data_IF_922469540203
#
_entry.id   IF_922469540203
#
_cell.length_a   1.000
_cell.length_b   1.000
_cell.length_c   1.000
_cell.angle_alpha   90.00
_cell.angle_beta   90.00
_cell.angle_gamma   90.00
#
_symmetry.space_group_name_H-M   'P 1'
#
loop_
_entity.id
_entity.type
_entity.pdbx_description
1 polymer ?
#
# COMPACT_ATOMS: atom_id res chain seq x y z
N UNK A 1 31.63 37.68 0.51
CA UNK A 1 30.58 36.64 1.66
C UNK A 1 29.87 35.73 0.26
N UNK A 2 29.57 35.36 -0.48
CA UNK A 2 29.05 34.91 -1.16
C UNK A 2 29.92 33.47 -1.83
N UNK A 3 30.96 34.34 -2.58
CA UNK A 3 31.89 33.18 -3.18
C UNK A 3 32.50 32.33 -1.69
N UNK A 4 32.96 32.84 -0.40
CA UNK A 4 33.48 32.16 0.44
C UNK A 4 32.54 31.32 1.11
N UNK A 5 30.92 31.51 1.02
CA UNK A 5 29.93 30.51 1.32
C UNK A 5 29.98 29.21 0.78
N UNK A 6 30.45 29.80 -0.58
CA UNK A 6 30.23 28.59 -1.96
C UNK A 6 31.84 28.07 -1.17
N UNK A 7 32.28 27.88 -0.98
CA UNK A 7 34.17 27.19 -0.52
C UNK A 7 33.49 26.80 0.48
N UNK A 8 32.78 26.38 0.98
CA UNK A 8 32.21 25.19 2.50
C UNK A 8 32.28 26.55 3.34
N UNK A 9 33.04 27.98 3.82
CA UNK A 9 33.03 28.20 4.77
C UNK A 9 31.67 28.78 5.51
N UNK A 10 31.42 27.69 6.59
CA UNK A 10 29.76 27.71 7.56
C UNK A 10 29.98 29.30 7.88
N UNK A 11 30.80 29.52 8.64
CA UNK A 11 30.79 31.31 9.09
C UNK A 11 30.40 31.94 8.21
N UNK A 12 30.78 32.18 6.76
CA UNK A 12 30.00 32.74 5.60
C UNK A 12 28.47 33.19 5.49
N UNK A 13 28.31 31.72 5.61
CA UNK A 13 26.69 30.94 5.04
C UNK A 13 25.91 31.55 5.94
N UNK A 14 26.82 31.19 7.47
CA UNK A 14 25.28 31.67 8.63
C UNK A 14 25.14 33.01 8.62
N UNK A 15 26.87 34.43 8.60
CA UNK A 15 26.22 35.71 8.53
C UNK A 15 25.20 35.57 7.33
N UNK A 16 25.08 35.17 6.22
CA UNK A 16 24.60 35.39 5.02
C UNK A 16 23.03 35.24 5.36
N UNK A 17 22.52 33.56 6.15
CA UNK A 17 21.69 33.37 6.62
C UNK A 17 20.95 34.58 7.29
N UNK A 18 21.53 34.83 8.58
CA UNK A 18 21.26 35.93 9.49
C UNK A 18 20.60 37.36 8.96
N UNK A 19 21.51 37.99 7.94
CA UNK A 19 21.58 39.33 7.25
C UNK A 19 19.83 38.71 6.41
N UNK A 20 19.47 37.42 5.85
CA UNK A 20 17.84 37.78 5.25
C UNK A 20 16.72 37.26 6.22
N UNK A 21 16.89 37.12 7.37
CA UNK A 21 15.78 36.24 8.23
C UNK A 21 15.16 36.99 8.09
N UNK A 22 15.00 38.80 7.84
CA UNK A 22 13.79 39.50 7.42
C UNK A 22 13.46 39.43 6.45
N UNK A 23 13.69 39.00 5.41
CA UNK A 23 12.85 38.28 4.24
C UNK A 23 11.71 37.15 4.49
N UNK A 24 12.52 36.12 5.12
CA UNK A 24 11.97 34.82 5.82
C UNK A 24 10.57 35.49 6.54
N UNK A 25 11.07 36.69 7.57
CA UNK A 25 9.77 36.76 8.70
C UNK A 25 8.92 38.02 8.28
N UNK A 26 9.06 38.36 6.64
CA UNK A 26 7.73 38.96 5.57
C UNK A 26 6.71 37.96 4.63
N UNK A 27 8.11 37.06 4.10
CA UNK A 27 7.47 35.96 3.32
C UNK A 27 6.42 34.83 4.28
N UNK A 28 6.72 35.34 5.52
CA UNK A 28 5.50 33.64 6.20
C UNK A 28 4.05 34.05 6.52
N UNK A 29 4.10 35.79 6.27
CA UNK A 29 2.78 36.59 6.54
C UNK A 29 1.66 36.00 5.69
N UNK A 30 2.20 35.70 4.56
CA UNK A 30 1.18 35.11 3.41
C UNK A 30 0.30 33.71 3.61
N UNK A 31 1.67 33.35 4.26
CA UNK A 31 1.15 31.47 5.13
C UNK A 31 0.61 31.69 6.23
N UNK A 32 0.20 32.35 6.82
CA UNK A 32 0.06 32.53 8.55
C UNK A 32 -1.95 31.86 8.23
N UNK A 33 -2.10 31.47 9.80
CA UNK A 33 -3.52 30.44 9.51
C UNK A 33 -3.61 30.70 10.80
N UNK A 34 -4.78 30.65 11.63
CA UNK A 34 -5.53 30.38 12.93
C UNK A 34 -4.89 29.09 13.53
N UNK A 35 -4.61 27.91 12.78
CA UNK A 35 -4.28 26.77 13.33
C UNK A 35 -3.00 26.50 12.94
N UNK A 36 -1.83 27.62 12.79
CA UNK A 36 -0.16 27.59 12.42
C UNK A 36 0.20 28.12 13.42
N UNK A 37 1.24 27.15 13.96
CA UNK A 37 2.40 28.09 14.74
C UNK A 37 3.25 28.36 13.82
N UNK A 38 3.68 30.14 13.66
CA UNK A 38 4.60 31.06 13.17
C UNK A 38 6.08 30.57 13.31
N UNK A 39 5.95 29.38 14.34
CA UNK A 39 7.58 29.30 14.44
C UNK A 39 7.91 28.08 13.86
N UNK A 40 7.17 27.62 13.59
CA UNK A 40 7.23 26.36 12.28
C UNK A 40 7.04 27.07 11.25
N UNK A 41 6.00 28.05 10.82
CA UNK A 41 6.53 28.71 9.59
C UNK A 41 8.10 29.64 9.66
N UNK A 42 8.19 30.30 10.67
CA UNK A 42 9.54 30.65 10.49
C UNK A 42 10.94 29.77 10.29
N UNK A 43 10.55 28.45 10.57
CA UNK A 43 11.63 27.14 10.44
C UNK A 43 11.92 26.85 9.57
N UNK A 44 10.50 26.10 8.57
CA UNK A 44 10.56 25.70 7.31
C UNK A 44 11.20 27.21 6.31
N UNK A 45 10.52 28.46 6.66
CA UNK A 45 11.04 29.29 5.20
C UNK A 45 12.91 29.85 5.88
N UNK A 46 13.36 29.31 7.13
CA UNK A 46 14.92 29.21 7.23
C UNK A 46 15.22 28.18 6.29
N UNK A 47 14.72 26.68 6.52
CA UNK A 47 15.46 25.73 5.49
C UNK A 47 15.43 26.14 3.89
N UNK A 48 14.66 27.04 3.51
CA UNK A 48 14.30 27.64 2.41
C UNK A 48 15.29 28.55 1.75
N UNK A 49 15.81 29.44 3.27
CA UNK A 49 16.71 30.62 2.96
C UNK A 49 18.32 29.72 2.64
N UNK A 50 18.60 28.75 3.65
CA UNK A 50 19.70 28.16 3.70
C UNK A 50 19.85 27.38 2.52
N UNK A 51 18.43 26.47 1.65
CA UNK A 51 18.92 26.03 0.42
C UNK A 51 19.17 27.10 -0.67
N UNK A 52 18.33 27.90 -0.33
CA UNK A 52 19.22 29.86 -1.35
C UNK A 52 20.44 29.81 -1.18
N UNK A 53 20.71 29.63 -0.09
CA UNK A 53 22.58 30.47 0.50
C UNK A 53 23.23 29.36 -0.48
N UNK A 54 23.13 28.18 -0.29
CA UNK A 54 24.12 27.38 -0.59
C UNK A 54 23.76 26.88 -1.99
N UNK A 55 22.85 27.56 -2.94
CA UNK A 55 22.60 26.89 -4.02
C UNK A 55 22.81 28.35 -5.63
N UNK A 56 22.85 29.30 -4.42
CA UNK A 56 22.91 30.74 -5.17
C UNK A 56 23.83 30.35 -6.45
N UNK A 57 23.54 30.73 -7.51
CA UNK A 57 24.62 31.20 -8.54
C UNK A 57 24.33 32.86 -8.70
N UNK A 58 25.72 33.23 -8.47
CA UNK A 58 25.64 34.80 -8.86
C UNK A 58 25.96 35.37 -10.52
N UNK A 59 26.16 34.71 -11.45
CA UNK A 59 26.59 34.51 -12.62
C UNK A 59 25.01 34.89 -13.16
N UNK A 60 23.87 33.67 -13.01
CA UNK A 60 22.78 34.53 -13.40
C UNK A 60 21.95 35.72 -12.98
N UNK A 61 22.83 36.80 -13.01
CA UNK A 61 22.16 38.13 -12.51
C UNK A 61 21.43 38.57 -11.79
N UNK A 62 20.84 37.52 -11.08
CA UNK A 62 19.66 37.58 -10.43
C UNK A 62 20.29 38.04 -8.48
N UNK A 63 19.46 39.01 -8.18
CA UNK A 63 19.96 39.22 -6.47
C UNK A 63 19.33 38.39 -5.88
N UNK A 64 20.70 37.64 -4.75
CA UNK A 64 20.04 36.31 -4.15
C UNK A 64 18.98 36.34 -3.21
N UNK A 65 18.71 37.66 -2.58
CA UNK A 65 16.75 38.33 -2.11
C UNK A 65 15.90 37.46 -3.08
N UNK A 66 15.87 38.07 -4.09
CA UNK A 66 14.93 37.61 -5.16
C UNK A 66 14.69 35.85 -5.64
N UNK A 67 15.98 35.08 -5.45
CA UNK A 67 16.00 33.92 -5.80
C UNK A 67 16.22 32.99 -4.51
N UNK A 68 16.46 33.60 -2.93
CA UNK A 68 15.72 32.83 -1.86
C UNK A 68 14.59 33.22 -1.40
N UNK A 69 13.63 34.28 -2.01
CA UNK A 69 12.66 34.36 -1.95
C UNK A 69 11.60 33.32 -2.49
N UNK A 70 11.81 32.94 -3.84
CA UNK A 70 11.77 32.09 -4.56
C UNK A 70 11.72 30.17 -3.69
N UNK A 71 13.08 29.82 -3.30
CA UNK A 71 13.31 28.95 -2.22
C UNK A 71 12.53 28.66 -1.20
N UNK A 72 12.56 30.13 -0.50
CA UNK A 72 11.22 29.97 0.52
C UNK A 72 10.10 29.71 0.85
N UNK A 73 9.21 30.30 -0.80
CA UNK A 73 8.18 29.91 -1.17
C UNK A 73 7.66 28.87 -1.16
N UNK A 74 8.76 28.10 -1.98
CA UNK A 74 8.73 26.44 -2.28
C UNK A 74 8.39 25.43 -1.03
N UNK A 75 9.38 26.01 -0.08
CA UNK A 75 9.87 24.74 1.06
C UNK A 75 8.31 25.60 1.70
N UNK A 76 8.00 26.42 2.21
CA UNK A 76 6.47 26.87 2.40
C UNK A 76 4.90 26.03 1.73
N UNK A 77 5.31 26.31 0.73
CA UNK A 77 4.18 25.65 -0.50
C UNK A 77 4.44 23.78 -0.16
N UNK A 78 5.58 23.45 -0.03
CA UNK A 78 5.84 22.00 0.37
C UNK A 78 4.80 21.51 1.68
N UNK A 79 5.57 22.08 2.97
CA UNK A 79 3.99 21.75 4.29
C UNK A 79 3.13 21.84 3.92
N UNK A 80 2.48 22.63 3.26
CA UNK A 80 1.26 22.83 3.01
C UNK A 80 0.48 21.98 2.15
N UNK A 81 1.05 21.26 1.18
CA UNK A 81 0.87 20.36 0.39
C UNK A 81 1.17 19.01 1.72
N UNK A 82 1.68 18.80 2.22
CA UNK A 82 1.90 17.45 3.34
C UNK A 82 1.20 17.61 4.32
N UNK A 83 0.45 18.82 4.84
CA UNK A 83 -0.13 18.84 6.20
C UNK A 83 -1.87 18.03 5.52
N UNK A 84 -1.88 18.66 3.98
CA UNK A 84 -3.45 18.46 3.64
C UNK A 84 -3.63 16.75 3.68
N UNK A 85 -1.82 15.84 3.31
CA UNK A 85 -2.63 14.99 3.34
C UNK A 85 -2.00 14.17 4.45
N UNK A 86 -1.87 14.69 5.92
CA UNK A 86 -2.18 14.09 7.05
C UNK A 86 -3.40 14.47 7.43
N UNK A 87 -3.98 15.71 6.63
CA UNK A 87 -6.11 15.70 7.36
C UNK A 87 -6.43 14.35 6.61
N UNK A 88 -5.79 13.90 5.91
CA UNK A 88 -6.95 12.69 5.45
C UNK A 88 -6.62 11.36 6.39
N UNK A 89 -5.80 11.83 7.01
CA UNK A 89 -5.16 10.70 8.29
C UNK A 89 -5.96 10.56 9.55
N UNK A 90 -7.54 10.26 9.52
CA UNK A 90 -8.01 10.04 10.47
C UNK A 90 -7.67 9.01 11.76
N UNK A 91 -7.73 9.70 12.98
CA UNK A 91 -7.32 8.33 13.83
C UNK A 91 -8.74 7.30 13.69
N UNK A 92 -8.35 6.47 14.14
CA UNK A 92 -9.46 5.18 14.67
C UNK A 92 -10.45 5.12 15.72
N UNK A 93 -9.38 5.83 16.34
CA UNK A 93 -9.84 5.91 17.68
C UNK A 93 -10.72 7.38 18.11
N UNK A 94 -10.87 7.88 17.26
CA UNK A 94 -11.36 9.01 17.33
C UNK A 94 -13.12 8.72 17.40
N UNK A 95 -13.79 9.56 18.46
CA UNK A 95 -15.35 8.86 18.12
C UNK A 95 -15.70 10.18 17.35
N UNK A 96 -16.99 9.23 16.70
CA UNK A 96 -17.76 9.48 15.43
C UNK A 96 -19.30 9.92 15.62
N UNK A 97 -19.52 9.23 16.46
CA UNK A 97 -21.11 9.51 17.52
C UNK A 97 -21.04 9.13 18.82
N UNK A 98 -22.06 8.94 19.20
CA UNK A 98 -22.45 8.35 20.12
C UNK A 98 -23.81 7.04 19.93
N UNK A 99 -23.58 5.90 21.02
CA UNK A 99 -24.82 5.15 20.55
C UNK A 99 -25.82 5.39 21.34
N UNK A 100 -27.35 4.34 21.37
CA UNK A 100 -28.22 4.56 21.88
C UNK A 100 -28.31 4.95 24.10
N UNK A 101 -26.94 4.59 24.29
CA UNK A 101 -26.91 4.09 25.75
C UNK A 101 -25.59 5.60 26.34
N UNK A 102 -25.37 6.10 24.93
CA UNK A 102 -24.45 7.11 25.37
C UNK A 102 -22.83 7.35 25.59
N UNK A 103 -22.26 5.57 25.67
CA UNK A 103 -21.05 5.64 24.60
C UNK A 103 -20.37 5.60 23.36
N UNK A 104 -19.10 6.75 23.38
CA UNK A 104 -18.96 7.03 22.15
C UNK A 104 -18.48 5.48 20.75
N UNK A 105 -18.67 6.05 19.91
CA UNK A 105 -18.65 4.79 18.65
C UNK A 105 -17.28 5.33 18.23
N UNK A 106 -16.40 4.66 17.65
CA UNK A 106 -14.83 5.06 16.92
C UNK A 106 -15.35 4.29 15.90
N UNK A 107 -14.55 5.07 14.66
CA UNK A 107 -14.31 4.18 13.42
C UNK A 107 -13.82 2.56 13.93
N UNK A 108 -12.88 2.43 14.78
CA UNK A 108 -12.66 1.10 14.82
C UNK A 108 -13.73 0.04 15.36
N UNK A 109 -14.98 0.45 15.68
CA UNK A 109 -16.01 -0.13 16.07
C UNK A 109 -16.73 -0.49 14.71
N UNK A 110 -17.00 0.56 13.71
CA UNK A 110 -17.01 0.23 12.35
C UNK A 110 -16.78 0.11 11.20
N UNK A 111 -15.66 -0.26 11.55
CA UNK A 111 -14.60 -0.93 10.15
C UNK A 111 -15.02 -2.24 10.69
N UNK A 112 -15.28 -3.17 9.60
CA UNK A 112 -15.63 -4.21 10.39
C UNK A 112 -14.38 -5.11 9.69
N UNK A 113 -13.60 -6.38 9.83
CA UNK A 113 -12.89 -6.96 9.15
C UNK A 113 -14.05 -7.54 8.10
N UNK A 114 -12.79 -7.74 6.87
CA UNK A 114 -13.81 -8.44 5.28
C UNK A 114 -13.73 -9.56 5.86
N UNK A 115 -14.10 -10.33 6.72
CA UNK A 115 -14.98 -11.67 6.84
C UNK A 115 -13.48 -12.44 6.67
N UNK A 116 -13.09 -12.85 7.84
CA UNK A 116 -12.33 -14.22 8.22
C UNK A 116 -13.89 -14.99 7.93
N UNK A 117 -14.29 -15.57 7.37
CA UNK A 117 -15.66 -16.77 7.72
C UNK A 117 -14.81 -18.16 7.98
N UNK A 118 -14.36 -18.35 9.58
CA UNK A 118 -13.58 -19.52 9.90
C UNK A 118 -14.32 -20.45 9.63
N UNK A 119 -15.70 -20.68 10.10
CA UNK A 119 -16.34 -21.46 9.74
C UNK A 119 -16.11 -22.23 7.86
N UNK A 120 -16.35 -21.35 7.16
CA UNK A 120 -16.31 -21.60 5.65
C UNK A 120 -14.99 -22.10 5.58
N UNK A 121 -14.21 -21.79 6.00
CA UNK A 121 -12.46 -22.14 5.98
C UNK A 121 -12.35 -23.51 6.39
N UNK A 122 -12.71 -23.51 7.92
CA UNK A 122 -13.14 -24.77 8.15
C UNK A 122 -13.51 -26.18 7.77
N UNK A 123 -14.74 -25.73 7.23
CA UNK A 123 -15.55 -26.46 5.78
C UNK A 123 -15.01 -26.73 5.22
N UNK A 124 -13.88 -25.49 4.14
CA UNK A 124 -13.26 -26.29 3.22
C UNK A 124 -11.87 -26.97 3.45
N UNK A 125 -11.41 -26.76 4.87
CA UNK A 125 -10.17 -27.48 5.07
C UNK A 125 -10.60 -28.57 5.25
N UNK A 126 -11.96 -29.02 6.16
CA UNK A 126 -12.40 -30.72 5.66
C UNK A 126 -12.63 -30.96 4.48
N UNK A 127 -13.42 -30.76 3.91
CA UNK A 127 -13.48 -31.11 2.32
C UNK A 127 -12.37 -31.70 1.86
N UNK A 128 -11.27 -30.74 2.03
CA UNK A 128 -9.74 -31.00 1.31
C UNK A 128 -9.44 -32.08 1.53
N UNK A 129 -9.47 -32.40 3.07
CA UNK A 129 -9.04 -33.36 3.79
C UNK A 129 -9.46 -34.77 3.59
N UNK A 130 -11.01 -34.62 3.49
CA UNK A 130 -11.63 -35.87 2.83
C UNK A 130 -11.77 -36.21 1.63
N UNK A 131 -10.80 -35.63 0.71
CA UNK A 131 -11.14 -35.73 -0.96
C UNK A 131 -9.59 -36.61 -1.06
N UNK A 132 -8.32 -35.62 -0.03
CA UNK A 132 -7.12 -36.14 0.11
C UNK A 132 -7.21 -37.82 0.42
N UNK A 133 -8.41 -37.78 1.22
CA UNK A 133 -7.38 -39.15 1.97
C UNK A 133 -8.25 -40.25 1.47
N UNK A 134 -9.96 -40.16 0.47
CA UNK A 134 -10.55 -41.04 0.23
C UNK A 134 -10.53 -41.31 -1.30
N UNK A 135 -9.90 -40.12 -2.24
CA UNK A 135 -10.15 -39.85 -3.37
C UNK A 135 -9.44 -41.36 -4.31
N UNK A 136 -8.34 -41.86 -3.55
CA UNK A 136 -7.91 -43.39 -4.41
C UNK A 136 -8.82 -44.45 -4.32
N UNK A 137 -10.00 -44.46 -3.57
CA UNK A 137 -10.97 -45.27 -2.86
C UNK A 137 -12.46 -45.49 -4.11
N UNK A 138 -12.20 -44.01 -4.58
CA UNK A 138 -13.26 -43.73 -6.23
C UNK A 138 -12.97 -43.66 -6.78
N UNK A 139 -11.80 -43.25 -7.32
CA UNK A 139 -10.76 -42.60 -8.52
C UNK A 139 -10.07 -43.86 -8.80
N UNK A 140 -9.85 -44.31 -10.21
CA UNK A 140 -9.20 -45.15 -11.10
C UNK A 140 -7.88 -44.25 -10.90
N UNK A 141 -6.60 -44.97 -11.64
CA UNK A 141 -5.40 -44.89 -11.70
C UNK A 141 -5.23 -43.54 -12.88
N UNK A 142 -6.28 -43.45 -13.62
CA UNK A 142 -5.75 -42.59 -14.66
C UNK A 142 -6.96 -41.18 -14.67
N UNK A 143 -8.30 -41.62 -13.76
CA UNK A 143 -8.87 -40.70 -13.21
C UNK A 143 -8.11 -39.46 -12.27
N UNK A 144 -6.95 -39.85 -11.30
CA UNK A 144 -6.29 -39.74 -10.50
C UNK A 144 -5.82 -39.13 -11.02
N UNK A 145 -4.68 -39.51 -12.12
CA UNK A 145 -3.49 -38.62 -12.75
C UNK A 145 -4.01 -37.29 -13.38
N UNK A 146 -5.41 -37.35 -14.46
CA UNK A 146 -6.32 -36.11 -14.85
C UNK A 146 -6.18 -35.57 -14.13
N UNK A 147 -7.43 -35.49 -12.54
CA UNK A 147 -7.16 -34.64 -11.57
C UNK A 147 -6.18 -33.98 -10.90
N UNK A 148 -4.81 -34.72 -10.42
CA UNK A 148 -3.34 -34.40 -10.20
C UNK A 148 -3.07 -33.36 -10.69
N UNK A 149 -3.13 -33.96 -12.38
CA UNK A 149 -2.40 -32.87 -12.89
C UNK A 149 -3.54 -31.66 -13.78
N UNK A 150 -4.86 -31.44 -13.60
CA UNK A 150 -5.44 -30.41 -13.83
C UNK A 150 -5.18 -29.44 -12.84
N UNK A 151 -5.40 -29.95 -11.48
CA UNK A 151 -5.28 -28.77 -9.99
C UNK A 151 -4.27 -29.02 -9.14
N UNK A 152 -2.86 -29.29 -9.83
CA UNK A 152 -1.53 -29.50 -8.93
C UNK A 152 -1.50 -29.95 -8.08
N UNK A 153 -2.68 -31.11 -7.62
CA UNK A 153 -2.72 -31.85 -6.25
C UNK A 153 -1.52 -32.62 -6.17
N UNK A 154 -0.89 -33.33 -5.06
CA UNK A 154 0.33 -33.61 -4.72
C UNK A 154 1.42 -32.97 -5.13
N UNK A 155 1.52 -31.62 -4.69
CA UNK A 155 2.70 -30.77 -5.41
C UNK A 155 3.67 -30.99 -6.32
N UNK A 156 2.52 -31.35 -8.03
CA UNK A 156 2.81 -31.32 -8.78
C UNK A 156 1.95 -29.53 -9.45
N UNK A 157 2.61 -29.05 -11.07
CA UNK A 157 2.25 -28.18 -11.68
C UNK A 157 1.00 -28.46 -11.94
N UNK A 158 -0.01 -27.49 -12.08
CA UNK A 158 -1.14 -27.71 -13.00
C UNK A 158 -0.68 -28.15 -14.87
N UNK A 159 -1.77 -28.37 -14.99
CA UNK A 159 -1.54 -28.58 -16.62
C UNK A 159 -3.23 -28.54 -17.34
N UNK A 160 -2.66 -28.03 -18.60
CA UNK A 160 -4.17 -27.86 -19.70
C UNK A 160 -4.70 -29.17 -20.16
N UNK A 161 -5.67 -29.34 -20.45
CA UNK A 161 -6.46 -30.79 -20.90
C UNK A 161 -5.54 -31.35 -21.80
N UNK A 162 -5.07 -30.13 -22.91
CA UNK A 162 -4.37 -30.53 -23.73
C UNK A 162 -3.23 -30.90 -23.57
N UNK A 163 -2.40 -30.57 -22.48
CA UNK A 163 -1.01 -31.10 -22.34
C UNK A 163 -1.56 -32.45 -22.04
N UNK A 164 -2.43 -32.68 -20.93
CA UNK A 164 -2.85 -34.21 -20.24
C UNK A 164 -3.05 -35.32 -21.45
N UNK A 165 -4.00 -35.05 -22.76
CA UNK A 165 -4.39 -35.79 -23.81
C UNK A 165 -2.64 -35.61 -24.72
N UNK A 166 -2.00 -35.23 -24.79
CA UNK A 166 -0.85 -35.74 -25.61
C UNK A 166 0.09 -36.53 -25.24
N UNK A 167 0.22 -36.38 -23.37
CA UNK A 167 0.81 -37.38 -22.55
C UNK A 167 -0.01 -38.70 -22.33
N UNK A 168 -1.01 -38.68 -22.48
CA UNK A 168 -1.82 -40.08 -22.42
C UNK A 168 -2.00 -40.27 -23.98
N UNK A 169 -2.15 -40.02 -24.67
CA UNK A 169 -1.85 -40.26 -26.28
C UNK A 169 -3.72 -40.54 -26.55
N UNK A 170 -4.48 -39.77 -26.07
CA UNK A 170 -5.84 -39.35 -26.66
C UNK A 170 -6.31 -37.82 -26.58
N UNK A 171 -7.45 -38.09 -26.83
CA UNK A 171 -7.98 -36.66 -27.38
C UNK A 171 -8.36 -35.67 -26.17
N UNK A 172 -7.76 -34.30 -26.60
CA UNK A 172 -8.70 -33.24 -25.38
C UNK A 172 -10.15 -33.67 -25.02
N UNK A 173 -11.09 -33.75 -26.01
CA UNK A 173 -12.45 -34.29 -25.76
C UNK A 173 -12.59 -35.48 -24.60
N UNK A 174 -11.96 -36.28 -24.78
CA UNK A 174 -11.25 -37.73 -23.93
C UNK A 174 -11.56 -37.44 -22.50
N UNK A 175 -10.00 -36.56 -22.54
CA UNK A 175 -9.79 -36.28 -21.40
C UNK A 175 -10.52 -35.15 -20.66
N UNK A 176 -11.60 -34.47 -21.19
CA UNK A 176 -12.56 -33.66 -20.54
C UNK A 176 -13.54 -34.30 -20.21
N UNK A 177 -14.18 -35.63 -21.11
CA UNK A 177 -15.06 -36.14 -20.30
C UNK A 177 -14.61 -37.41 -18.98
N UNK A 178 -13.42 -37.55 -19.26
CA UNK A 178 -12.59 -38.16 -17.41
C UNK A 178 -12.81 -37.23 -16.25
N UNK A 179 -12.35 -36.31 -16.64
CA UNK A 179 -12.26 -35.67 -15.77
C UNK A 179 -13.72 -34.97 -15.23
N UNK A 180 -14.58 -34.76 -15.77
CA UNK A 180 -15.74 -35.15 -15.47
C UNK A 180 -16.55 -35.63 -14.83
N UNK A 181 -16.52 -37.01 -15.21
CA UNK A 181 -16.49 -37.97 -14.54
C UNK A 181 -16.30 -38.21 -12.87
N UNK A 182 -14.77 -37.64 -13.36
CA UNK A 182 -13.99 -37.55 -11.78
C UNK A 182 -14.48 -36.52 -10.71
N UNK A 183 -15.39 -35.84 -11.23
CA UNK A 183 -15.50 -34.45 -10.28
C UNK A 183 -16.81 -34.95 -9.86
N UNK A 184 -17.49 -35.59 -10.68
CA UNK A 184 -19.24 -36.19 -9.96
C UNK A 184 -19.12 -36.98 -9.02
N UNK A 185 -17.94 -38.35 -9.07
CA UNK A 185 -17.78 -39.22 -8.36
C UNK A 185 -17.01 -38.48 -6.58
N UNK A 186 -15.95 -37.09 -6.94
CA UNK A 186 -15.84 -36.74 -5.69
C UNK A 186 -17.17 -35.53 -5.01
N UNK A 187 -17.64 -35.49 -5.83
CA UNK A 187 -19.16 -34.23 -5.27
C UNK A 187 -19.98 -35.27 -4.63
N UNK A 188 -20.26 -36.38 -5.33
CA UNK A 188 -20.88 -37.78 -4.10
C UNK A 188 -20.16 -38.06 -3.09
N UNK A 189 -18.64 -38.23 -3.12
CA UNK A 189 -18.03 -38.28 -2.10
C UNK A 189 -18.29 -37.35 -0.79
N UNK A 190 -18.44 -35.92 -1.13
CA UNK A 190 -18.43 -35.01 -0.32
C UNK A 190 -19.93 -35.17 0.47
N UNK A 191 -20.71 -35.59 -0.42
CA UNK A 191 -22.07 -35.40 -0.18
C UNK A 191 -22.56 -36.67 1.08
N UNK A 192 -21.72 -38.03 0.65
CA UNK A 192 -21.91 -38.98 1.33
C UNK A 192 -21.17 -39.11 2.88
N UNK A 193 -20.52 -37.81 2.96
CA UNK A 193 -19.73 -37.98 4.16
C UNK A 193 -19.98 -36.65 4.82
N UNK A 194 -21.58 -36.15 4.15
CA UNK A 194 -22.40 -34.80 4.90
C UNK A 194 -21.81 -33.56 5.24
N UNK A 195 -20.66 -33.42 4.24
CA UNK A 195 -20.04 -31.92 3.86
C UNK A 195 -20.53 -31.00 2.94
N UNK A 196 -20.90 -31.47 2.65
CA UNK A 196 -22.21 -30.39 1.70
C UNK A 196 -23.80 -30.11 2.57
#
# INVERSE_FOLDING_TARGET
MIKKSQNGDMKARNILVEKNMRLVAHMIKKYMSADRDTDDLISVGTIGLIKAVNTFNPDKKIRLATYAAKCIDNELLMMLRNDRKKLMELSLSEPIGTDKEGNDITFMDIVGDEERDDVAQLLLEEQLNCIKTHMKDVLNKREIYIICGRYGLGGGKEKTQNELADKLGISRSYVSRIEQKALEKLYNLLGSYRLL
#
